data_IF_320049484702
#
_entry.id   IF_320049484702
#
_cell.length_a   1.000
_cell.length_b   1.000
_cell.length_c   1.000
_cell.angle_alpha   90.00
_cell.angle_beta   90.00
_cell.angle_gamma   90.00
#
_symmetry.space_group_name_H-M   'P 1'
#
loop_
_entity.id
_entity.type
_entity.pdbx_description
1 polymer ?
#
# COMPACT_ATOMS: atom_id res chain seq x y z
N UNK A 1 1.42 8.25 14.20
CA UNK A 1 0.03 7.60 13.00
C UNK A 1 0.39 8.09 11.46
N UNK A 2 0.84 6.92 10.66
CA UNK A 2 0.47 7.16 9.50
C UNK A 2 -0.45 6.32 8.67
N UNK A 3 -1.58 6.41 7.48
CA UNK A 3 -2.30 5.78 6.78
C UNK A 3 -1.51 5.08 5.88
N UNK A 4 -1.99 4.05 5.55
CA UNK A 4 -0.81 3.36 4.64
C UNK A 4 -1.87 2.23 3.56
N UNK A 5 -1.01 2.86 2.15
CA UNK A 5 -1.51 1.79 0.97
C UNK A 5 -1.06 1.48 0.55
N UNK A 6 -1.49 -0.28 0.61
CA UNK A 6 -0.77 -1.25 -0.70
C UNK A 6 -1.49 -1.80 -1.82
N UNK A 7 -1.06 -1.65 -2.47
CA UNK A 7 -2.06 -2.10 -3.96
C UNK A 7 -1.06 -3.30 -4.66
N UNK A 8 -1.18 -4.70 -5.06
CA UNK A 8 -0.71 -5.48 -5.37
C UNK A 8 -1.21 -6.78 -6.06
N UNK A 9 -0.95 -7.16 -7.10
CA UNK A 9 -1.31 -8.21 -7.92
C UNK A 9 -1.20 -9.20 -7.24
N UNK A 10 -2.18 -10.71 -7.82
CA UNK A 10 -1.81 -11.67 -6.90
C UNK A 10 -0.93 -12.86 -7.54
N UNK A 11 -0.82 -12.43 -9.01
CA UNK A 11 -0.03 -12.94 -10.25
C UNK A 11 1.73 -12.48 -10.09
N UNK A 12 1.65 -11.68 -9.51
CA UNK A 12 3.22 -10.74 -9.45
C UNK A 12 4.25 -11.91 -9.49
N UNK A 13 5.39 -12.39 -10.48
CA UNK A 13 6.13 -12.83 -10.69
C UNK A 13 7.65 -12.15 -10.54
N UNK A 14 7.54 -10.44 -10.26
CA UNK A 14 8.67 -10.09 -9.62
C UNK A 14 8.81 -10.40 -8.13
N UNK A 15 8.11 -9.91 -7.80
CA UNK A 15 7.96 -9.66 -5.94
C UNK A 15 6.64 -10.20 -5.76
N UNK A 16 6.62 -11.38 -4.92
CA UNK A 16 6.02 -12.41 -5.07
C UNK A 16 4.60 -12.24 -4.02
N UNK A 17 3.48 -12.18 -4.73
CA UNK A 17 2.39 -11.94 -3.55
C UNK A 17 2.14 -12.62 -2.43
N UNK A 18 2.50 -14.00 -2.68
CA UNK A 18 2.97 -15.25 -1.60
C UNK A 18 4.20 -15.13 -0.62
N UNK A 19 5.05 -14.01 -1.22
CA UNK A 19 6.12 -13.76 -0.36
C UNK A 19 7.10 -15.03 -1.24
N UNK A 20 8.49 -14.98 -0.74
CA UNK A 20 9.78 -15.06 -1.13
C UNK A 20 11.12 -15.38 0.49
N UNK A 21 10.66 -16.64 0.63
CA UNK A 21 11.40 -16.52 2.60
C UNK A 21 12.99 -16.73 2.01
N UNK A 22 13.20 -17.27 0.83
CA UNK A 22 14.50 -17.70 0.09
C UNK A 22 15.03 -16.57 -0.37
N UNK A 23 14.29 -15.55 -0.96
CA UNK A 23 14.81 -14.50 -1.42
C UNK A 23 16.08 -13.80 -1.70
N UNK A 24 17.60 -13.52 -2.48
CA UNK A 24 19.00 -13.51 -2.48
C UNK A 24 19.06 -12.39 -2.09
N UNK A 25 18.12 -11.42 -1.61
CA UNK A 25 18.19 -10.05 -1.24
C UNK A 25 17.72 -10.14 0.72
N UNK A 26 17.64 -11.44 1.10
CA UNK A 26 17.20 -11.40 2.05
C UNK A 26 15.36 -11.15 2.32
N UNK A 27 14.87 -12.91 2.03
CA UNK A 27 13.54 -13.61 2.14
C UNK A 27 12.04 -12.31 2.92
N UNK A 28 11.34 -12.65 1.77
CA UNK A 28 10.20 -11.72 2.44
C UNK A 28 9.08 -12.32 2.56
N UNK A 29 8.40 -12.29 3.71
CA UNK A 29 6.81 -12.74 3.62
C UNK A 29 5.69 -12.95 2.65
N UNK A 30 4.74 -13.04 2.87
CA UNK A 30 3.30 -13.08 1.69
C UNK A 30 3.17 -11.26 1.87
N UNK A 31 2.50 -10.83 0.82
CA UNK A 31 2.16 -9.19 0.87
C UNK A 31 1.13 -9.36 2.58
N UNK A 32 0.08 -9.89 2.65
CA UNK A 32 -1.00 -9.83 3.34
C UNK A 32 -0.61 -10.00 4.63
N UNK A 33 0.64 -11.05 4.92
CA UNK A 33 1.51 -10.70 6.46
C UNK A 33 2.13 -9.00 6.51
N UNK A 34 3.09 -8.67 5.37
CA UNK A 34 3.65 -8.00 5.56
C UNK A 34 2.48 -6.56 6.01
N UNK A 35 1.70 -6.21 4.62
CA UNK A 35 0.78 -4.97 5.16
C UNK A 35 0.52 -5.63 6.91
N UNK A 36 -0.34 -6.83 7.03
CA UNK A 36 -0.52 -6.90 8.76
C UNK A 36 0.43 -6.37 9.63
N UNK A 37 1.74 -6.56 9.75
CA UNK A 37 2.86 -6.29 10.09
C UNK A 37 2.79 -4.86 10.23
N UNK A 38 2.48 -3.74 9.29
CA UNK A 38 2.25 -2.31 8.87
C UNK A 38 0.85 -1.92 9.94
N UNK A 39 -0.20 -2.77 9.68
CA UNK A 39 -1.03 -2.83 10.35
C UNK A 39 -0.69 -2.34 11.78
N UNK A 40 -0.34 -3.51 12.39
CA UNK A 40 0.08 -3.46 13.67
C UNK A 40 0.99 -2.55 14.50
N UNK A 41 1.75 -2.30 13.46
CA UNK A 41 2.98 -1.18 13.95
C UNK A 41 2.23 0.10 14.14
N UNK A 42 1.17 0.76 13.62
CA UNK A 42 0.30 2.22 13.29
C UNK A 42 -0.94 1.72 13.88
N UNK A 43 -1.18 0.81 14.84
CA UNK A 43 -1.61 0.75 16.24
C UNK A 43 -3.38 0.55 15.43
N UNK A 44 -3.59 0.04 14.31
CA UNK A 44 -4.73 -0.62 13.68
C UNK A 44 -4.84 -2.11 14.64
N UNK A 45 -6.37 -2.40 14.66
CA UNK A 45 -6.64 -3.58 14.99
C UNK A 45 -6.27 -5.14 13.57
N UNK A 46 -5.49 -5.34 13.50
CA UNK A 46 -4.59 -6.08 12.84
C UNK A 46 -5.30 -7.81 12.93
N UNK A 47 -6.25 -8.06 13.69
CA UNK A 47 -7.06 -9.30 13.57
C UNK A 47 -8.52 -9.22 13.20
N UNK A 48 -8.83 -7.90 13.19
CA UNK A 48 -10.24 -7.93 12.64
C UNK A 48 -10.43 -7.08 11.31
N UNK A 49 -9.86 -7.46 10.83
CA UNK A 49 -10.02 -6.42 9.28
C UNK A 49 -11.30 -6.19 8.91
N UNK A 50 -12.01 -5.27 7.92
CA UNK A 50 -12.87 -5.69 6.97
C UNK A 50 -12.04 -5.45 5.56
N UNK A 51 -13.06 -6.80 5.21
CA UNK A 51 -13.03 -7.08 3.85
C UNK A 51 -13.70 -6.75 3.27
N UNK A 52 -13.48 -6.19 1.58
CA UNK A 52 -14.69 -5.90 0.32
C UNK A 52 -14.24 -6.84 -0.89
N UNK A 53 -15.43 -7.54 -1.14
CA UNK A 53 -14.71 -8.76 -2.22
C UNK A 53 -16.18 -9.09 -2.50
N UNK A 54 -16.76 -8.86 -3.94
CA UNK A 54 -15.63 -8.76 -5.00
C UNK A 54 -15.25 -7.21 -4.59
N UNK A 55 -13.81 -6.19 -5.10
CA UNK A 55 -13.71 -5.15 -5.19
C UNK A 55 -12.98 -4.75 -6.73
N UNK A 56 -13.93 -3.28 -7.05
CA UNK A 56 -14.14 -2.59 -5.98
C UNK A 56 -16.55 -3.57 -6.25
N UNK A 57 -17.15 -2.84 -5.34
CA UNK A 57 -18.54 -3.73 -5.19
C UNK A 57 -19.23 -3.26 -6.45
N UNK A 58 -19.63 -4.53 -6.98
CA UNK A 58 -20.33 -4.79 -8.34
C UNK A 58 -19.81 -5.16 -9.05
N UNK A 59 -18.61 -5.30 -9.15
CA UNK A 59 -17.46 -5.87 -10.38
C UNK A 59 -18.18 -7.35 -10.26
N UNK A 60 -18.28 -7.87 -12.04
CA UNK A 60 -18.66 -9.39 -12.06
C UNK A 60 -17.68 -10.25 -11.56
N UNK A 61 -16.12 -9.85 -11.52
CA UNK A 61 -15.37 -10.98 -11.72
C UNK A 61 -15.17 -10.89 -9.63
N UNK A 62 -14.70 -12.01 -9.13
CA UNK A 62 -14.88 -12.22 -7.58
C UNK A 62 -14.01 -12.15 -6.94
N UNK A 63 -12.78 -11.58 -7.78
CA UNK A 63 -11.50 -12.07 -6.68
C UNK A 63 -10.89 -11.17 -6.08
N UNK A 64 -10.85 -9.72 -6.89
CA UNK A 64 -10.14 -8.47 -6.17
C UNK A 64 -10.82 -8.26 -4.84
N UNK A 65 -9.65 -7.86 -4.04
CA UNK A 65 -10.10 -7.86 -2.59
C UNK A 65 -10.04 -6.35 -2.12
N UNK A 66 -10.23 -5.75 -1.71
CA UNK A 66 -9.68 -4.51 -0.49
C UNK A 66 -10.06 -4.90 1.02
N UNK A 67 -9.04 -5.18 1.76
CA UNK A 67 -8.95 -5.32 3.09
C UNK A 67 -8.32 -4.02 3.66
N UNK A 68 -8.85 -3.61 4.66
CA UNK A 68 -9.37 -2.51 5.67
C UNK A 68 -8.92 -2.51 7.48
N UNK A 69 -7.39 -2.29 7.47
CA UNK A 69 -7.09 -2.37 9.00
C UNK A 69 -7.35 -1.06 9.61
N UNK A 70 -8.47 -0.65 10.40
CA UNK A 70 -8.71 0.54 11.55
C UNK A 70 -8.26 0.36 12.45
N UNK A 71 -7.40 1.71 12.97
CA UNK A 71 -7.71 1.97 14.22
C UNK A 71 -8.32 2.97 14.71
N UNK A 72 -9.25 2.36 16.17
CA UNK A 72 -10.36 2.90 16.47
C UNK A 72 -10.26 4.49 16.89
N UNK A 73 -9.50 4.63 17.07
CA UNK A 73 -8.58 5.83 17.89
C UNK A 73 -8.02 6.86 17.42
N UNK A 74 -7.17 6.91 16.34
CA UNK A 74 -6.96 8.06 15.66
C UNK A 74 -7.16 8.28 13.96
N UNK A 75 -8.24 7.57 13.63
CA UNK A 75 -8.36 7.61 11.92
C UNK A 75 -7.32 7.26 10.89
N UNK A 76 -6.85 6.29 11.68
CA UNK A 76 -5.38 5.43 10.79
C UNK A 76 -6.25 4.64 10.35
N UNK A 77 -5.62 4.61 8.74
CA UNK A 77 -6.11 2.91 8.01
C UNK A 77 -4.63 2.63 7.41
N UNK A 78 -4.72 1.22 7.30
CA UNK A 78 -3.86 0.61 6.42
C UNK A 78 -4.88 -0.44 5.33
N UNK A 79 -4.52 -0.36 4.61
CA UNK A 79 -5.19 -1.01 3.44
C UNK A 79 -4.43 -1.44 2.28
N UNK A 80 -4.79 -2.83 2.02
CA UNK A 80 -4.57 -3.55 0.95
C UNK A 80 -5.38 -4.14 0.15
N UNK A 81 -5.29 -3.65 -1.11
CA UNK A 81 -5.89 -3.89 -2.49
C UNK A 81 -5.04 -5.15 -2.97
N UNK A 82 -5.72 -6.28 -2.86
CA UNK A 82 -5.50 -7.54 -3.76
C UNK A 82 -6.15 -7.59 -5.55
N UNK A 83 -5.26 -7.30 -5.89
CA UNK A 83 -5.90 -7.84 -7.98
C UNK A 83 -5.98 -8.96 -8.79
N UNK A 84 -6.68 -9.54 -8.58
CA UNK A 84 -6.57 -10.84 -8.81
C UNK A 84 -5.75 -11.42 -10.32
N UNK A 85 -5.31 -12.23 -9.95
CA UNK A 85 -3.86 -12.56 -12.09
C UNK A 85 -3.50 -11.69 -12.38
N UNK A 86 -3.24 -10.03 -11.70
CA UNK A 86 -2.59 -9.25 -11.96
C UNK A 86 -0.98 -9.32 -11.96
N UNK A 87 0.25 -9.06 -12.47
CA UNK A 87 1.44 -9.48 -12.48
C UNK A 87 2.09 -8.19 -12.10
N UNK A 88 3.34 -7.66 -12.18
CA UNK A 88 3.98 -6.64 -11.25
C UNK A 88 3.79 -5.20 -12.32
N UNK A 89 2.29 -4.89 -12.07
CA UNK A 89 2.22 -3.86 -12.89
C UNK A 89 1.18 -3.17 -12.21
N UNK A 90 0.88 -1.54 -12.46
CA UNK A 90 -0.33 -0.81 -11.94
C UNK A 90 -1.83 -1.74 -12.85
N UNK A 91 -2.97 -1.38 -12.08
CA UNK A 91 -4.12 -1.66 -12.67
C UNK A 91 -4.84 -0.47 -13.25
N UNK A 92 -4.72 0.09 -14.45
CA UNK A 92 -5.75 0.74 -15.10
C UNK A 92 -7.19 0.47 -15.32
N UNK A 93 -7.67 -0.98 -14.69
CA UNK A 93 -9.21 -0.89 -14.83
C UNK A 93 -10.08 0.19 -15.17
N UNK A 94 -10.74 0.67 -15.74
CA UNK A 94 -12.01 1.54 -15.77
C UNK A 94 -12.98 1.06 -14.92
N UNK A 95 -13.39 -0.22 -14.90
CA UNK A 95 -14.51 -0.85 -14.14
C UNK A 95 -13.98 -1.84 -13.40
N UNK A 96 -12.90 -1.69 -13.01
CA UNK A 96 -11.89 -2.56 -11.81
C UNK A 96 -11.40 -1.65 -11.01
N UNK A 97 -9.77 -1.85 -10.39
CA UNK A 97 -9.10 -1.53 -9.85
C UNK A 97 -8.01 -0.75 -10.64
N UNK A 98 -8.11 0.67 -10.17
CA UNK A 98 -7.19 1.32 -11.49
C UNK A 98 -6.47 2.25 -9.99
N UNK A 99 -5.02 1.52 -10.07
CA UNK A 99 -4.20 1.65 -8.94
C UNK A 99 -4.21 3.49 -8.64
N UNK A 100 -3.73 4.38 -9.60
CA UNK A 100 -3.71 5.79 -9.81
C UNK A 100 -4.65 6.16 -8.62
N UNK A 101 -6.28 6.25 -9.20
CA UNK A 101 -7.33 6.86 -8.92
C UNK A 101 -7.45 6.33 -7.40
N UNK A 102 -7.68 4.88 -6.81
CA UNK A 102 -7.41 4.45 -5.53
C UNK A 102 -6.23 5.11 -4.51
N UNK A 103 -5.10 5.52 -5.16
CA UNK A 103 -4.04 6.07 -4.64
C UNK A 103 -4.31 7.92 -3.96
N UNK A 104 -5.18 8.34 -5.42
CA UNK A 104 -5.20 9.63 -5.50
C UNK A 104 -6.39 9.86 -4.32
N UNK A 105 -7.62 8.84 -4.69
CA UNK A 105 -8.48 8.92 -3.41
C UNK A 105 -8.05 8.46 -2.16
N UNK A 106 -7.12 7.98 -1.48
CA UNK A 106 -6.74 7.46 -0.77
C UNK A 106 -5.82 8.97 0.06
N UNK A 107 -5.05 9.55 -0.52
CA UNK A 107 -3.92 10.74 -0.57
C UNK A 107 -5.38 12.35 -0.12
N UNK A 108 -6.72 12.22 -0.98
CA UNK A 108 -7.40 13.18 -0.68
C UNK A 108 -8.16 12.91 0.77
N UNK A 109 -8.30 11.58 1.04
CA UNK A 109 -9.03 11.41 2.77
C UNK A 109 -7.58 12.25 3.90
N UNK A 110 -6.74 11.34 3.50
CA UNK A 110 -5.33 11.20 4.82
C UNK A 110 -4.37 13.03 4.17
N UNK A 111 -5.37 13.58 4.37
CA UNK A 111 -4.24 15.05 3.85
C UNK A 111 -3.40 15.10 5.28
N UNK A 112 -1.97 15.48 5.05
CA UNK A 112 -1.45 15.93 6.01
C UNK A 112 -2.11 17.19 6.35
N UNK A 113 -1.97 17.32 7.78
CA UNK A 113 -2.29 18.48 7.98
C UNK A 113 -1.27 19.46 8.74
N UNK A 114 -0.93 19.89 7.42
CA UNK A 114 1.29 20.86 7.91
C UNK A 114 0.13 22.35 7.30
N UNK A 115 0.40 22.75 8.79
CA UNK A 115 0.43 24.04 8.17
C UNK A 115 1.23 24.57 6.97
N UNK A 116 0.44 25.74 6.01
CA UNK A 116 1.35 26.20 4.90
C UNK A 116 2.73 26.63 5.24
N UNK A 117 3.63 25.82 5.23
CA UNK A 117 5.10 26.46 5.16
C UNK A 117 4.94 27.71 4.18
N UNK A 118 5.26 28.72 4.03
CA UNK A 118 5.38 29.86 3.22
C UNK A 118 6.97 29.31 2.30
N UNK A 119 6.64 28.92 1.55
CA UNK A 119 8.38 28.97 0.75
C UNK A 119 8.83 30.11 0.34
N UNK A 120 9.72 29.96 1.42
CA UNK A 120 10.93 30.98 1.42
C UNK A 120 12.42 30.57 1.38
N UNK A 121 12.97 30.18 0.90
CA UNK A 121 14.49 29.47 0.62
C UNK A 121 14.12 28.24 1.21
N UNK A 122 14.19 26.86 0.80
CA UNK A 122 14.31 25.94 0.50
C UNK A 122 15.57 25.45 0.04
N UNK A 123 16.69 25.92 0.62
CA UNK A 123 18.06 25.76 0.76
C UNK A 123 18.02 23.34 0.71
N UNK A 124 18.28 23.33 -0.92
CA UNK A 124 18.13 21.81 -0.62
C UNK A 124 19.39 20.95 -0.17
N UNK A 125 19.33 20.84 0.89
CA UNK A 125 20.33 20.41 1.69
C UNK A 125 19.79 19.03 2.22
N UNK A 126 20.42 18.01 1.14
CA UNK A 126 20.05 16.91 1.42
C UNK A 126 20.29 16.45 2.83
N UNK A 127 19.19 16.02 3.58
CA UNK A 127 18.72 15.35 4.97
C UNK A 127 18.82 13.53 4.18
N UNK A 128 20.08 12.96 4.73
CA UNK A 128 19.78 11.55 5.01
C UNK A 128 20.89 11.45 6.23
N UNK A 129 21.40 10.22 6.93
CA UNK A 129 20.14 9.08 6.25
C UNK A 129 19.05 8.34 7.91
N UNK A 130 17.94 7.91 7.30
CA UNK A 130 17.26 7.32 8.13
C UNK A 130 18.18 5.71 7.52
N UNK A 131 18.50 5.13 8.64
CA UNK A 131 18.69 3.76 8.41
C UNK A 131 17.96 2.53 7.33
N UNK A 132 18.27 2.62 6.44
CA UNK A 132 17.63 1.57 5.20
C UNK A 132 18.35 -0.19 5.38
N UNK A 133 17.55 -0.08 6.73
CA UNK A 133 17.30 -1.62 6.98
C UNK A 133 16.05 -2.16 6.58
N UNK A 134 15.62 -3.00 5.78
CA UNK A 134 14.46 -3.31 5.64
C UNK A 134 13.24 -2.81 4.86
N UNK A 135 13.40 -2.07 3.80
CA UNK A 135 12.41 -1.84 3.05
C UNK A 135 12.68 -2.42 1.29
N UNK A 136 11.88 -3.52 1.20
CA UNK A 136 12.28 -4.15 -0.37
C UNK A 136 11.54 -3.21 -1.05
N UNK A 137 12.07 -2.06 -1.84
CA UNK A 137 11.72 -1.58 -3.23
C UNK A 137 10.20 -1.17 -3.40
N UNK A 138 9.93 -0.83 -4.07
CA UNK A 138 8.82 -0.41 -4.81
C UNK A 138 8.58 1.12 -5.11
N UNK A 139 9.62 2.03 -5.02
CA UNK A 139 9.69 3.73 -5.81
C UNK A 139 10.00 3.69 -6.97
N UNK A 140 10.78 2.44 -7.22
CA UNK A 140 11.96 3.12 -8.61
C UNK A 140 11.19 3.02 -9.83
N UNK A 141 9.66 3.40 -9.98
CA UNK A 141 9.63 3.10 -11.70
C UNK A 141 8.30 3.98 -11.94
N UNK A 142 8.43 5.14 -11.21
CA UNK A 142 7.61 6.44 -12.23
C UNK A 142 8.44 6.95 -12.79
N UNK A 143 9.25 6.73 -13.68
CA UNK A 143 9.94 7.12 -14.36
C UNK A 143 11.11 6.27 -15.63
N UNK A 144 10.05 5.62 -16.38
CA UNK A 144 10.67 4.84 -18.28
C UNK A 144 10.19 4.33 -19.07
#
# INVERSE_FOLDING_TARGET
MVPIMHIHGTGDDVFKYTGDPHHMAGGYPSIEEYVKKWAAYEGCDASNPQVIRPYPAGRKTANDTRTIYNNVNDDVEVNLISIDGKGHWHSNEPNGVNSTRELWNFFKRHQLNQASVPVENLDLEVYSPVPIGYLPVCIWWIYG
#
